data_IF_912226451466
#
_entry.id   IF_912226451466
#
_cell.length_a   1.000
_cell.length_b   1.000
_cell.length_c   1.000
_cell.angle_alpha   90.00
_cell.angle_beta   90.00
_cell.angle_gamma   90.00
#
_symmetry.space_group_name_H-M   'P 1'
#
loop_
_entity.id
_entity.type
_entity.pdbx_description
1 polymer ?
#
# COMPACT_ATOMS: atom_id res chain seq x y z
N UNK A 1 -4.86 -2.81 12.39
CA UNK A 1 -4.46 -2.14 11.14
C UNK A 1 -4.65 -0.91 11.62
N UNK A 2 -4.27 0.02 11.39
CA UNK A 2 -4.87 1.72 11.58
C UNK A 2 -4.78 2.18 9.90
N UNK A 3 -6.13 2.25 9.00
CA UNK A 3 -5.63 2.53 7.35
C UNK A 3 -6.39 4.05 7.38
N UNK A 4 -5.64 4.74 6.57
CA UNK A 4 -5.89 6.57 6.34
C UNK A 4 -6.06 6.65 5.29
N UNK A 5 -7.15 6.76 4.59
CA UNK A 5 -7.01 6.95 3.07
C UNK A 5 -7.76 8.68 2.53
N UNK A 6 -7.82 9.30 1.83
CA UNK A 6 -8.20 10.29 1.23
C UNK A 6 -8.13 9.86 -0.05
N UNK A 7 -9.48 9.86 -0.49
CA UNK A 7 -9.49 10.05 -1.91
C UNK A 7 -9.33 11.01 -3.34
N UNK A 8 -9.08 11.09 -3.77
CA UNK A 8 -8.83 12.49 -4.88
C UNK A 8 -9.35 12.11 -6.29
N UNK A 9 -11.00 12.46 -6.28
CA UNK A 9 -11.52 12.30 -7.73
C UNK A 9 -11.12 13.03 -8.80
N UNK A 10 -10.60 14.20 -8.71
CA UNK A 10 -9.54 14.60 -9.64
C UNK A 10 -8.83 13.94 -10.55
N UNK A 11 -7.58 13.43 -9.39
CA UNK A 11 -6.83 12.67 -9.85
C UNK A 11 -7.00 11.34 -10.10
N UNK A 12 -8.18 10.74 -9.25
CA UNK A 12 -8.47 9.53 -9.72
C UNK A 12 -7.45 8.67 -8.79
N UNK A 13 -7.14 8.83 -7.83
CA UNK A 13 -5.73 8.01 -7.08
C UNK A 13 -6.76 8.07 -5.43
N UNK A 14 -6.20 7.52 -4.84
CA UNK A 14 -6.16 6.98 -3.22
C UNK A 14 -5.09 7.45 -2.70
N UNK A 15 -5.07 8.30 -1.87
CA UNK A 15 -3.18 8.30 -0.64
C UNK A 15 -3.83 7.35 0.34
N UNK A 16 -3.23 6.92 0.65
CA UNK A 16 -2.69 6.13 2.21
C UNK A 16 -1.92 5.87 2.75
N UNK A 17 -2.12 5.75 4.38
CA UNK A 17 -1.43 4.82 5.20
C UNK A 17 -1.83 3.81 6.13
N UNK A 18 -0.89 2.93 5.73
CA UNK A 18 -1.14 1.59 6.34
C UNK A 18 0.35 1.79 7.62
N UNK A 19 -0.55 0.97 8.49
CA UNK A 19 0.39 0.27 9.49
C UNK A 19 0.28 -1.09 9.77
N UNK A 20 1.53 -1.62 9.49
CA UNK A 20 1.36 -3.11 9.79
C UNK A 20 2.39 -3.55 10.90
N UNK A 21 1.88 -4.22 11.78
CA UNK A 21 2.75 -4.75 12.96
C UNK A 21 3.19 -6.37 12.82
N UNK A 22 4.07 -6.01 12.62
CA UNK A 22 5.12 -7.76 12.15
C UNK A 22 6.13 -7.97 13.22
N UNK A 23 5.70 -9.31 13.23
CA UNK A 23 6.72 -10.33 14.15
C UNK A 23 7.70 -10.58 13.69
N UNK A 24 8.86 -10.60 14.24
CA UNK A 24 10.33 -11.18 13.96
C UNK A 24 10.15 -12.56 14.18
N UNK A 25 10.75 -13.74 13.42
CA UNK A 25 10.32 -15.03 13.43
C UNK A 25 12.27 -15.57 13.46
N UNK A 26 12.78 -14.61 13.27
CA UNK A 26 14.07 -14.85 13.40
C UNK A 26 15.10 -13.70 13.89
N UNK A 27 16.26 -14.08 14.13
CA UNK A 27 16.99 -13.32 15.11
C UNK A 27 17.70 -12.41 13.62
N UNK A 28 17.87 -11.14 14.11
CA UNK A 28 19.31 -10.60 13.08
C UNK A 28 17.83 -10.00 12.23
N UNK A 29 16.80 -10.14 12.71
CA UNK A 29 15.91 -9.61 11.49
C UNK A 29 15.93 -7.94 10.94
N UNK A 30 16.46 -7.66 10.06
CA UNK A 30 16.55 -6.27 9.28
C UNK A 30 15.54 -6.21 8.15
N UNK A 31 15.16 -6.81 7.38
CA UNK A 31 14.68 -6.36 6.11
C UNK A 31 13.42 -7.34 6.00
N UNK A 32 12.82 -7.01 4.85
CA UNK A 32 10.90 -7.71 5.06
C UNK A 32 10.78 -7.08 3.48
N UNK A 33 10.06 -8.19 2.78
CA UNK A 33 9.36 -8.10 1.18
C UNK A 33 7.52 -7.75 1.49
N UNK A 34 7.06 -6.98 0.92
CA UNK A 34 5.68 -6.33 1.00
C UNK A 34 5.42 -7.07 -0.79
N UNK A 35 4.22 -7.48 -1.09
CA UNK A 35 3.55 -6.97 -2.27
C UNK A 35 3.28 -6.24 -2.33
N UNK A 36 2.91 -5.50 -3.56
CA UNK A 36 2.22 -4.16 -4.17
C UNK A 36 2.32 -4.67 -5.48
N UNK A 37 1.12 -3.90 -6.00
CA UNK A 37 0.72 -3.86 -7.55
C UNK A 37 0.17 -2.39 -7.65
N UNK A 38 1.01 -1.47 -8.65
CA UNK A 38 0.37 -0.50 -9.14
C UNK A 38 -0.05 0.98 -8.49
N UNK A 39 0.99 0.24 -6.99
CA UNK A 39 1.22 1.65 -6.50
C UNK A 39 2.48 2.33 -6.22
N UNK A 40 2.44 3.44 -5.95
CA UNK A 40 3.35 4.43 -5.58
C UNK A 40 3.54 4.71 -4.10
N UNK A 41 4.79 4.02 -3.81
CA UNK A 41 5.30 4.32 -2.59
C UNK A 41 6.03 5.63 -2.27
N UNK A 42 5.59 6.78 -1.01
CA UNK A 42 6.55 7.68 -1.08
C UNK A 42 6.94 7.41 -0.15
N UNK A 43 6.71 6.78 0.98
CA UNK A 43 7.52 6.72 2.29
C UNK A 43 7.61 5.10 2.88
N UNK A 44 8.36 5.49 3.52
CA UNK A 44 8.35 3.95 4.83
C UNK A 44 9.09 4.46 6.34
N UNK A 45 8.36 3.92 7.13
CA UNK A 45 9.11 4.18 8.58
C UNK A 45 8.79 2.63 9.04
N UNK A 46 9.80 2.54 10.31
CA UNK A 46 9.75 1.18 11.52
C UNK A 46 9.91 2.84 12.89
N UNK A 47 8.60 2.25 13.46
CA UNK A 47 8.21 2.49 14.49
C UNK A 47 8.55 3.72 14.76
N UNK A 48 8.43 4.84 13.66
CA UNK A 48 8.33 6.39 13.28
C UNK A 48 9.54 6.84 13.28
N UNK A 49 10.89 6.27 12.82
CA UNK A 49 12.46 6.26 11.96
C UNK A 49 12.16 6.12 10.58
N UNK A 50 12.67 6.27 10.05
CA UNK A 50 12.70 6.27 8.34
C UNK A 50 13.76 4.92 7.98
N UNK A 51 12.78 4.53 7.12
CA UNK A 51 13.24 3.18 6.92
C UNK A 51 13.87 3.05 5.29
N UNK A 52 14.50 2.37 4.59
CA UNK A 52 14.98 2.47 3.36
C UNK A 52 14.37 1.42 3.08
N UNK A 53 13.76 1.79 1.57
CA UNK A 53 12.96 1.25 0.92
C UNK A 53 13.11 0.87 -0.99
N UNK A 54 13.14 -0.03 -1.62
CA UNK A 54 12.97 -0.01 -3.14
C UNK A 54 11.64 -0.80 -3.30
N UNK A 55 11.29 -0.73 -4.94
CA UNK A 55 10.79 -1.54 -5.76
C UNK A 55 11.29 -2.49 -6.72
N UNK A 56 11.46 -4.02 -6.26
CA UNK A 56 11.80 -4.74 -7.18
C UNK A 56 11.65 -5.24 -8.46
N UNK A 57 11.37 -5.83 -9.17
CA UNK A 57 11.43 -5.93 -11.23
C UNK A 57 9.35 -6.32 -10.61
N UNK A 58 8.79 -5.83 -11.67
CA UNK A 58 7.52 -6.07 -12.00
C UNK A 58 6.87 -6.88 -12.52
N UNK A 59 6.71 -8.11 -12.03
CA UNK A 59 5.77 -9.15 -12.49
C UNK A 59 4.66 -9.34 -13.16
N UNK A 60 3.91 -9.80 -13.91
CA UNK A 60 3.06 -9.15 -15.04
C UNK A 60 1.90 -9.76 -14.26
N UNK A 61 1.31 -10.57 -13.26
CA UNK A 61 0.59 -11.17 -12.80
C UNK A 61 0.71 -11.09 -11.05
N UNK A 62 1.75 -10.79 -10.45
CA UNK A 62 2.07 -10.78 -9.27
C UNK A 62 2.60 -9.32 -8.52
N UNK A 63 2.80 -8.42 -9.10
CA UNK A 63 2.76 -6.76 -9.21
C UNK A 63 4.56 -6.59 -9.02
N UNK A 64 4.99 -5.81 -7.82
CA UNK A 64 5.96 -5.36 -7.80
C UNK A 64 6.26 -5.19 -6.24
N UNK A 65 7.41 -6.30 -6.24
CA UNK A 65 7.75 -6.54 -4.39
C UNK A 65 8.49 -4.93 -3.68
N UNK A 66 7.90 -4.34 -2.66
CA UNK A 66 8.36 -3.82 -2.12
C UNK A 66 9.66 -4.15 -1.24
N UNK A 67 10.70 -4.18 -1.41
CA UNK A 67 11.86 -4.54 -0.35
C UNK A 67 11.90 -3.04 0.40
N UNK A 68 11.71 -3.90 1.88
CA UNK A 68 12.35 -2.89 2.99
C UNK A 68 13.34 -2.87 4.24
N UNK A 69 14.15 -2.34 4.72
CA UNK A 69 15.51 -2.47 4.88
C UNK A 69 15.13 -1.83 6.55
N UNK A 70 14.82 -2.01 7.55
CA UNK A 70 14.59 -1.45 8.65
C UNK A 70 16.24 -1.07 9.30
N UNK A 71 15.95 0.28 10.24
CA UNK A 71 16.63 1.15 10.23
C UNK A 71 17.87 0.31 12.06
N UNK A 72 17.26 -1.11 12.06
CA UNK A 72 17.69 -1.77 13.53
C UNK A 72 17.31 -3.17 12.65
N UNK A 73 17.92 -3.77 13.69
CA UNK A 73 17.88 -5.58 14.32
C UNK A 73 16.92 -5.74 14.78
N UNK A 74 16.11 -6.89 14.52
CA UNK A 74 15.42 -7.46 15.63
C UNK A 74 15.66 -8.65 15.92
N UNK A 75 15.22 -9.19 17.39
CA UNK A 75 15.32 -10.44 17.59
C UNK A 75 14.10 -11.19 17.42
N UNK A 76 14.00 -12.25 17.67
CA UNK A 76 13.30 -13.45 17.54
C UNK A 76 11.96 -13.25 18.39
N UNK A 77 10.79 -13.19 18.17
CA UNK A 77 9.11 -12.66 19.33
C UNK A 77 9.24 -10.92 19.51
N UNK A 78 10.45 -10.33 18.75
CA UNK A 78 10.27 -8.47 18.93
C UNK A 78 9.26 -8.37 17.37
N UNK A 79 8.34 -7.07 18.21
CA UNK A 79 7.71 -6.68 17.19
C UNK A 79 7.98 -5.46 16.82
N UNK A 80 7.33 -4.79 15.26
CA UNK A 80 7.96 -3.49 14.79
C UNK A 80 6.73 -2.89 13.78
N UNK A 81 6.48 -1.78 13.91
CA UNK A 81 5.28 -1.02 13.28
C UNK A 81 6.12 -0.45 12.36
N UNK A 82 5.63 -1.10 11.17
CA UNK A 82 6.24 -0.45 9.34
C UNK A 82 4.96 0.25 8.86
N UNK A 83 5.51 1.63 8.84
CA UNK A 83 4.19 2.29 8.08
C UNK A 83 4.74 2.92 6.82
N UNK A 84 3.71 2.26 6.22
CA UNK A 84 3.87 2.78 4.33
C UNK A 84 2.92 4.22 3.65
N UNK A 85 3.29 4.77 3.58
CA UNK A 85 2.43 5.79 2.72
C UNK A 85 2.72 5.66 1.04
N UNK A 86 1.53 5.27 0.84
CA UNK A 86 1.59 5.15 -0.58
C UNK A 86 -0.08 5.71 -1.50
N UNK A 87 0.38 6.02 -2.81
CA UNK A 87 -0.94 6.52 -3.14
C UNK A 87 -1.47 5.17 -5.11
N UNK A 88 -2.15 5.10 -5.39
CA UNK A 88 -2.53 4.52 -6.17
C UNK A 88 -2.57 4.96 -7.44
N UNK A 89 -2.32 4.08 -7.86
CA UNK A 89 -2.29 4.66 -9.84
C UNK A 89 -3.62 5.11 -10.22
N UNK A 90 -4.03 6.31 -11.27
CA UNK A 90 -5.44 6.07 -11.89
C UNK A 90 -5.74 4.95 -12.61
N UNK A 91 -4.39 4.30 -12.90
CA UNK A 91 -4.80 2.32 -13.62
C UNK A 91 -4.96 1.18 -12.89
N UNK A 92 -5.09 1.90 -10.96
CA UNK A 92 -5.41 0.71 -10.53
C UNK A 92 -6.65 0.07 -10.80
N UNK A 93 -6.32 -1.44 -11.50
CA UNK A 93 -7.67 -1.99 -11.71
C UNK A 93 -8.72 -2.30 -10.97
N UNK A 94 -8.43 -2.20 -8.97
CA UNK A 94 -9.27 -2.27 -8.19
C UNK A 94 -10.24 -1.15 -7.81
N UNK A 95 -10.01 0.13 -8.49
CA UNK A 95 -11.12 1.08 -8.28
C UNK A 95 -11.65 1.57 -9.51
N UNK A 96 -12.50 1.32 -9.29
CA UNK A 96 -13.67 1.77 -10.42
C UNK A 96 -14.25 3.37 -10.19
N UNK A 97 -13.83 4.27 -10.84
CA UNK A 97 -14.26 5.99 -10.80
C UNK A 97 -15.40 6.09 -11.47
N UNK A 98 -16.75 6.57 -10.99
CA UNK A 98 -17.67 6.67 -12.36
C UNK A 98 -17.47 8.26 -12.22
N UNK A 99 -17.89 8.99 -13.05
CA UNK A 99 -18.14 10.72 -13.05
C UNK A 99 -19.38 10.76 -12.68
N UNK A 100 -20.05 11.71 -12.24
CA UNK A 100 -21.30 12.62 -12.52
C UNK A 100 -22.26 11.52 -13.01
N UNK A 101 -21.76 12.23 -14.44
CA UNK A 101 -23.21 11.13 -15.39
C UNK A 101 -23.18 9.82 -15.42
N UNK A 102 -22.25 9.18 -15.22
CA UNK A 102 -22.47 8.02 -15.06
C UNK A 102 -23.08 7.10 -13.67
N UNK A 103 -23.56 8.11 -12.78
CA UNK A 103 -24.31 7.67 -11.74
C UNK A 103 -25.49 8.18 -11.82
N UNK A 104 -26.46 7.53 -11.29
CA UNK A 104 -28.36 7.46 -11.27
C UNK A 104 -27.85 8.78 -10.53
N UNK A 105 -27.36 9.62 -10.23
CA UNK A 105 -28.02 10.94 -9.50
C UNK A 105 -27.72 11.98 -10.71
N UNK A 106 -26.85 12.24 -11.41
CA UNK A 106 -25.93 13.04 -12.27
C UNK A 106 -25.29 13.80 -11.76
N UNK A 107 -24.99 13.99 -10.49
CA UNK A 107 -24.39 15.09 -9.99
C UNK A 107 -23.32 14.92 -8.77
N UNK A 108 -22.97 13.70 -8.60
CA UNK A 108 -21.88 13.43 -7.81
C UNK A 108 -21.31 12.11 -8.51
N UNK A 109 -19.77 12.39 -8.36
CA UNK A 109 -18.81 11.47 -8.66
C UNK A 109 -19.02 10.16 -7.82
N UNK A 110 -18.94 9.22 -8.24
CA UNK A 110 -18.86 7.94 -7.14
C UNK A 110 -17.75 7.03 -7.75
N UNK A 111 -16.74 6.37 -6.63
CA UNK A 111 -16.02 4.91 -6.41
C UNK A 111 -16.27 4.05 -5.59
N UNK A 112 -16.84 2.89 -6.06
CA UNK A 112 -16.18 1.73 -5.66
C UNK A 112 -14.88 0.61 -5.87
N UNK A 113 -14.99 0.16 -4.50
CA UNK A 113 -13.48 -0.84 -5.03
C UNK A 113 -14.53 -2.43 -4.86
N UNK A 114 -13.61 -3.18 -5.93
CA UNK A 114 -13.55 -4.77 -5.89
C UNK A 114 -12.47 -5.49 -5.57
N UNK A 115 -12.89 -5.98 -4.36
CA UNK A 115 -11.48 -6.85 -3.73
C UNK A 115 -11.13 -8.28 -4.25
N UNK A 116 -12.26 -8.58 -4.53
CA UNK A 116 -12.64 -10.52 -4.71
C UNK A 116 -11.57 -10.97 -6.42
N UNK A 117 -11.16 -12.03 -6.50
CA UNK A 117 -10.63 -12.60 -5.20
C UNK A 117 -8.46 -11.87 -5.07
N UNK A 118 -7.85 -11.30 -5.46
CA UNK A 118 -6.78 -10.74 -5.40
C UNK A 118 -6.20 -9.21 -5.47
N UNK A 119 -7.43 -8.57 -4.89
CA UNK A 119 -7.09 -7.03 -5.70
C UNK A 119 -6.82 -6.09 -4.74
N UNK A 120 -7.14 -6.56 -2.97
CA UNK A 120 -6.77 -5.72 -2.35
C UNK A 120 -5.15 -5.87 -2.21
N UNK A 121 -4.25 -6.09 -3.29
CA UNK A 121 -3.02 -5.65 -3.07
C UNK A 121 -2.61 -4.79 -4.17
N UNK A 122 -3.69 -3.93 -4.37
CA UNK A 122 -3.19 -2.81 -5.76
C UNK A 122 -4.54 -1.79 -5.36
#
# INVERSE_FOLDING_TARGET
PDLRLRVDFDRHVIKGKVALTVEALEDSFSALTLDTKDLDVTSVSANGQPASFSLGPRHSFKGTPLEVTLPFDLSRGQHVIVEVSYETSPSASALQWLSPEQTAGKKQPYLFSQCQAHTCRR
#
